data_IF_977373244652
#
_entry.id   IF_977373244652
#
_cell.length_a   1.000
_cell.length_b   1.000
_cell.length_c   1.000
_cell.angle_alpha   90.00
_cell.angle_beta   90.00
_cell.angle_gamma   90.00
#
_symmetry.space_group_name_H-M   'P 1'
#
loop_
_entity.id
_entity.type
_entity.pdbx_description
1 polymer ?
#
# COMPACT_ATOMS: atom_id res chain seq x y z
N UNK A 1 -0.63 -16.30 -0.56
CA UNK A 1 -0.10 -15.00 -1.48
C UNK A 1 -0.27 -15.97 -2.77
N UNK A 2 -0.57 -15.38 -3.73
CA UNK A 2 0.08 -15.66 -4.91
C UNK A 2 1.16 -14.92 -5.75
N UNK A 3 2.67 -15.68 -5.29
CA UNK A 3 3.64 -14.71 -5.12
C UNK A 3 4.25 -14.60 -6.76
N UNK A 4 3.18 -15.44 -8.07
CA UNK A 4 3.99 -15.39 -8.79
C UNK A 4 3.26 -14.53 -10.32
N UNK A 5 2.04 -14.17 -10.02
CA UNK A 5 1.22 -13.11 -10.32
C UNK A 5 1.38 -11.29 -10.08
N UNK A 6 2.19 -11.70 -8.39
CA UNK A 6 2.37 -10.35 -7.89
C UNK A 6 4.35 -9.89 -8.36
N UNK A 7 4.67 -10.55 -9.19
CA UNK A 7 5.98 -10.57 -9.40
C UNK A 7 6.01 -8.52 -9.43
N UNK A 8 5.46 -7.74 -9.92
CA UNK A 8 5.66 -6.23 -10.03
C UNK A 8 5.82 -5.71 -8.37
N UNK A 9 5.01 -6.53 -7.15
CA UNK A 9 4.54 -5.99 -6.04
C UNK A 9 6.10 -6.70 -5.28
N UNK A 10 6.38 -7.72 -5.84
CA UNK A 10 7.64 -8.35 -5.45
C UNK A 10 9.41 -7.54 -5.27
N UNK A 11 8.91 -6.69 -7.07
CA UNK A 11 9.57 -5.78 -7.30
C UNK A 11 9.63 -4.29 -5.98
N UNK A 12 8.75 -4.00 -6.00
CA UNK A 12 8.26 -3.06 -5.26
C UNK A 12 8.92 -3.47 -3.71
N UNK A 13 8.78 -4.26 -3.12
CA UNK A 13 8.94 -4.66 -1.85
C UNK A 13 10.59 -4.81 -1.60
N UNK A 14 11.09 -5.28 -3.17
CA UNK A 14 12.65 -4.95 -2.88
C UNK A 14 13.51 -4.02 -2.81
N UNK A 15 12.44 -3.02 -3.72
CA UNK A 15 13.33 -1.43 -3.45
C UNK A 15 12.66 -0.80 -2.24
N UNK A 16 11.80 -0.92 -2.02
CA UNK A 16 11.23 -0.42 -0.35
C UNK A 16 12.79 -1.11 1.05
N UNK A 17 12.17 -2.09 1.03
CA UNK A 17 13.25 -3.08 1.77
C UNK A 17 14.36 -2.83 1.44
N UNK A 18 15.00 -2.53 0.72
CA UNK A 18 16.43 -2.49 0.12
C UNK A 18 17.01 -1.51 0.83
N UNK A 19 16.78 -0.11 1.31
CA UNK A 19 16.98 0.92 2.38
C UNK A 19 17.41 0.40 3.53
N UNK A 20 15.97 -0.50 4.41
CA UNK A 20 15.72 -0.78 5.41
C UNK A 20 16.99 -2.15 5.67
N UNK A 21 17.24 -2.58 4.95
CA UNK A 21 18.55 -3.94 5.07
C UNK A 21 19.49 -4.46 4.88
N UNK A 22 20.10 -2.74 4.47
CA UNK A 22 21.51 -2.61 4.29
C UNK A 22 22.51 -3.18 5.10
N UNK A 23 22.32 -3.23 6.41
CA UNK A 23 23.40 -3.62 7.06
C UNK A 23 22.85 -5.11 7.75
N UNK A 24 21.89 -5.74 7.23
CA UNK A 24 21.58 -7.31 7.55
C UNK A 24 21.77 -8.17 7.19
N UNK A 25 22.27 -9.59 7.74
CA UNK A 25 22.58 -10.34 7.16
C UNK A 25 21.54 -10.98 6.14
N UNK A 26 21.57 -11.82 5.06
CA UNK A 26 21.02 -12.26 3.81
C UNK A 26 20.07 -13.50 4.19
N UNK A 27 20.36 -14.42 5.78
CA UNK A 27 19.63 -15.13 6.20
C UNK A 27 18.77 -14.56 7.26
N UNK A 28 18.90 -13.61 8.31
CA UNK A 28 18.13 -12.56 8.89
C UNK A 28 17.05 -11.86 7.60
N UNK A 29 17.77 -11.31 6.43
CA UNK A 29 16.58 -10.80 5.75
C UNK A 29 15.37 -11.72 5.30
N UNK A 30 15.76 -13.20 5.03
CA UNK A 30 15.02 -14.20 4.38
C UNK A 30 13.56 -14.06 6.01
N UNK A 31 14.52 -14.20 6.73
CA UNK A 31 13.75 -14.75 8.02
C UNK A 31 12.65 -13.53 8.46
N UNK A 32 12.83 -12.63 8.12
CA UNK A 32 11.92 -11.33 8.35
C UNK A 32 10.85 -11.41 7.32
N UNK A 33 11.20 -11.65 5.77
CA UNK A 33 10.14 -12.00 4.89
C UNK A 33 9.23 -12.59 5.30
N UNK A 34 9.86 -13.91 5.71
CA UNK A 34 8.99 -14.73 5.94
C UNK A 34 8.25 -14.46 7.14
N UNK A 35 8.47 -14.04 8.07
CA UNK A 35 7.33 -13.65 9.48
C UNK A 35 6.34 -12.34 8.80
N UNK A 36 6.34 -11.55 7.91
CA UNK A 36 5.85 -10.72 7.08
C UNK A 36 4.61 -11.51 6.78
N UNK A 37 4.63 -12.52 5.89
CA UNK A 37 3.28 -13.36 5.98
C UNK A 37 2.71 -14.28 7.11
N UNK A 38 1.78 -13.31 7.27
CA UNK A 38 0.55 -13.63 8.55
C UNK A 38 -0.43 -14.06 7.62
N UNK A 39 -1.18 -14.91 7.45
CA UNK A 39 -2.81 -15.07 6.60
C UNK A 39 -3.90 -14.42 7.41
N UNK A 40 -4.12 -13.64 8.99
CA UNK A 40 -5.10 -13.06 9.45
C UNK A 40 -5.02 -11.99 9.12
N UNK A 41 -3.93 -11.32 9.57
CA UNK A 41 -3.42 -9.70 9.04
C UNK A 41 -3.18 -9.33 7.68
N UNK A 42 -2.91 -10.22 6.88
CA UNK A 42 -3.16 -10.40 5.12
C UNK A 42 -4.63 -9.72 5.21
N UNK A 43 -5.40 -10.88 5.57
CA UNK A 43 -6.49 -10.70 4.83
C UNK A 43 -7.59 -9.63 5.42
N UNK A 44 -7.09 -9.12 6.83
CA UNK A 44 -7.81 -7.70 6.94
C UNK A 44 -6.83 -6.30 6.96
N UNK A 45 -5.88 -6.80 6.18
CA UNK A 45 -4.80 -5.58 5.62
C UNK A 45 -5.48 -5.59 3.87
N UNK A 46 -6.13 -6.40 3.05
CA UNK A 46 -6.12 -6.47 1.85
C UNK A 46 -7.48 -5.81 1.46
N UNK A 47 -8.73 -6.03 2.93
CA UNK A 47 -9.77 -5.33 2.84
C UNK A 47 -9.61 -3.95 3.41
N UNK A 48 -8.59 -3.47 3.93
CA UNK A 48 -8.61 -2.33 4.11
C UNK A 48 -8.22 -1.81 3.15
N UNK A 49 -6.42 -2.03 2.01
CA UNK A 49 -6.15 -2.01 1.13
C UNK A 49 -7.25 -1.79 0.21
N UNK A 50 -8.30 -2.56 -0.01
CA UNK A 50 -9.44 -2.10 -1.17
C UNK A 50 -10.11 -1.11 -1.16
N UNK A 51 -10.50 -1.36 0.25
CA UNK A 51 -10.96 0.74 0.52
C UNK A 51 -10.33 1.56 0.12
N UNK A 52 -9.36 1.85 0.77
CA UNK A 52 -8.85 2.75 0.62
C UNK A 52 -8.28 3.23 -1.27
N UNK A 53 -8.31 1.80 -2.17
CA UNK A 53 -7.10 1.62 -3.11
C UNK A 53 -8.77 2.57 -3.93
N UNK A 54 -9.77 1.49 -4.18
CA UNK A 54 -11.44 2.07 -4.35
C UNK A 54 -11.57 3.50 -4.54
N UNK A 55 -11.45 4.09 -3.44
CA UNK A 55 -11.42 5.90 -3.04
C UNK A 55 -10.80 6.63 -3.56
N UNK A 56 -9.68 6.00 -3.41
CA UNK A 56 -8.73 7.17 -4.36
C UNK A 56 -8.56 6.92 -5.73
N UNK A 57 -8.89 6.05 -6.43
CA UNK A 57 -9.66 5.47 -7.62
C UNK A 57 -10.26 6.48 -8.44
N UNK A 58 -11.69 6.37 -7.28
CA UNK A 58 -12.71 6.94 -7.59
C UNK A 58 -13.03 8.37 -7.53
N UNK A 59 -12.11 8.90 -6.47
CA UNK A 59 -12.21 9.99 -5.95
C UNK A 59 -11.27 11.06 -7.26
N UNK A 60 -10.34 10.42 -7.78
CA UNK A 60 -8.89 10.91 -8.79
C UNK A 60 -9.29 10.83 -10.15
N UNK A 61 -10.30 9.77 -10.45
CA UNK A 61 -10.46 9.54 -11.74
C UNK A 61 -11.36 10.86 -12.51
N UNK A 62 -12.02 11.64 -12.02
CA UNK A 62 -13.04 12.36 -12.45
C UNK A 62 -12.26 13.56 -13.19
N UNK A 63 -11.24 13.47 -12.39
CA UNK A 63 -10.14 15.24 -12.37
C UNK A 63 -9.38 14.93 -13.42
N UNK A 64 -8.44 13.56 -13.24
CA UNK A 64 -7.19 13.53 -13.64
C UNK A 64 -7.30 12.49 -14.98
N UNK A 65 -7.23 12.54 -15.54
CA UNK A 65 -7.22 11.86 -17.05
C UNK A 65 -6.35 10.67 -16.91
N UNK A 66 -6.20 9.53 -17.63
CA UNK A 66 -5.41 8.68 -17.97
C UNK A 66 -4.70 7.53 -16.50
N UNK A 67 -5.57 7.96 -15.35
CA UNK A 67 -5.04 7.54 -14.27
C UNK A 67 -5.45 5.68 -14.21
N UNK A 68 -4.35 5.03 -14.09
CA UNK A 68 -4.45 3.49 -14.13
C UNK A 68 -4.61 2.86 -12.51
N UNK A 69 -6.25 2.19 -12.51
CA UNK A 69 -6.12 1.45 -11.07
C UNK A 69 -4.79 -0.02 -11.58
N UNK A 70 -3.90 0.30 -10.38
CA UNK A 70 -3.00 -1.05 -10.03
C UNK A 70 -3.65 -1.60 -9.37
N UNK A 71 -4.70 -1.62 -8.49
CA UNK A 71 -4.77 -2.37 -7.81
C UNK A 71 -4.29 -2.68 -6.53
N UNK A 72 -4.55 -3.84 -5.69
CA UNK A 72 -3.82 -3.97 -4.27
C UNK A 72 -2.77 -5.17 -4.66
N UNK A 73 -1.77 -5.03 -4.28
CA UNK A 73 -0.58 -6.18 -4.16
C UNK A 73 -0.28 -6.35 -2.41
N UNK A 74 -0.07 -7.96 -2.86
CA UNK A 74 0.36 -8.39 -1.33
C UNK A 74 2.12 -8.61 -1.77
N UNK A 75 2.75 -8.68 -0.36
CA UNK A 75 4.33 -8.35 -0.72
C UNK A 75 4.63 -8.16 0.56
N UNK A 76 6.33 -8.64 0.88
CA UNK A 76 7.07 -8.34 2.13
C UNK A 76 7.61 -7.30 2.32
N UNK A 77 6.58 -6.16 2.87
CA UNK A 77 7.33 -5.09 3.14
C UNK A 77 7.56 -5.07 4.58
N UNK A 78 9.29 -4.41 5.15
CA UNK A 78 9.61 -4.68 6.13
C UNK A 78 8.63 -3.31 6.77
N UNK A 79 8.32 -2.32 6.03
CA UNK A 79 7.50 -1.46 7.01
C UNK A 79 6.37 -1.62 7.47
N UNK A 80 5.77 -2.60 6.80
CA UNK A 80 4.13 -3.22 8.01
C UNK A 80 4.79 -4.08 8.79
N UNK A 81 6.02 -4.26 9.01
CA UNK A 81 7.03 -5.81 9.91
C UNK A 81 5.94 -5.21 11.09
N UNK A 82 5.76 -6.56 12.04
CA UNK A 82 5.62 -6.25 13.85
C UNK A 82 4.26 -4.89 14.19
N UNK A 83 3.20 -4.91 12.80
CA UNK A 83 2.18 -4.15 13.50
C UNK A 83 1.19 -5.26 13.75
N UNK A 84 0.64 -4.72 14.58
CA UNK A 84 -0.42 -5.72 15.70
C UNK A 84 -2.00 -5.55 14.68
N UNK A 85 -2.22 -4.97 14.11
CA UNK A 85 -3.64 -4.26 13.72
C UNK A 85 -3.12 -4.37 11.63
N UNK A 86 -4.02 -4.77 11.41
CA UNK A 86 -4.37 -4.24 9.82
C UNK A 86 -3.43 -3.19 9.65
N UNK A 87 -2.59 -3.34 8.12
CA UNK A 87 -1.55 -2.02 7.70
C UNK A 87 -1.72 -2.28 6.43
N UNK A 88 -1.21 -1.34 6.21
CA UNK A 88 -1.07 -1.20 4.37
C UNK A 88 0.23 -0.02 3.91
N UNK A 89 1.23 -0.23 2.88
CA UNK A 89 1.45 0.70 2.44
C UNK A 89 0.65 1.22 1.02
N UNK A 90 0.83 2.48 1.10
CA UNK A 90 -0.04 3.41 -0.28
C UNK A 90 0.79 4.11 -1.22
N UNK A 91 1.39 3.33 -2.22
CA UNK A 91 2.27 3.79 -3.25
C UNK A 91 1.27 5.49 -4.16
N UNK A 92 1.19 6.24 -3.77
CA UNK A 92 0.60 7.50 -4.70
C UNK A 92 1.19 7.91 -5.55
N UNK A 93 2.81 7.49 -6.32
CA UNK A 93 2.84 8.13 -7.82
C UNK A 93 4.53 7.82 -7.85
N UNK A 94 5.61 7.82 -8.39
CA UNK A 94 6.65 7.91 -8.50
C UNK A 94 7.32 9.43 -9.01
N UNK A 95 8.16 9.83 -7.91
CA UNK A 95 9.19 11.12 -7.90
C UNK A 95 9.90 10.88 -9.46
N UNK A 96 10.24 9.70 -9.77
CA UNK A 96 10.67 9.52 -10.76
C UNK A 96 9.99 10.06 -11.96
N UNK A 97 8.98 9.61 -12.30
CA UNK A 97 7.51 9.90 -13.39
C UNK A 97 7.27 11.50 -13.34
N UNK A 98 7.91 11.92 -14.46
CA UNK A 98 7.58 13.60 -14.56
C UNK A 98 6.34 14.27 -14.17
N UNK A 99 5.32 13.63 -14.36
CA UNK A 99 3.79 14.15 -14.23
C UNK A 99 3.54 13.82 -13.09
N UNK A 100 3.72 12.48 -12.20
CA UNK A 100 3.69 12.23 -11.03
C UNK A 100 4.30 12.82 -10.31
N UNK A 101 5.44 13.34 -10.60
CA UNK A 101 6.23 14.24 -9.49
C UNK A 101 5.71 15.43 -9.33
N UNK A 102 5.21 16.08 -10.52
CA UNK A 102 4.74 17.27 -10.63
C UNK A 102 2.98 17.48 -9.64
N UNK A 103 2.48 16.40 -10.11
CA UNK A 103 1.07 16.29 -9.28
C UNK A 103 1.41 16.12 -7.89
N UNK A 104 2.09 15.44 -7.44
CA UNK A 104 2.70 15.32 -5.89
C UNK A 104 3.28 16.44 -5.41
N UNK A 105 3.71 17.88 -6.13
CA UNK A 105 4.11 18.73 -6.01
C UNK A 105 2.82 19.90 -5.36
N UNK A 106 1.38 19.37 -5.35
CA UNK A 106 0.14 20.31 -5.30
C UNK A 106 -0.07 19.93 -4.54
N UNK A 107 -0.58 21.27 -3.58
CA UNK A 107 -1.19 21.24 -2.03
C UNK A 107 -2.54 20.44 -2.26
N UNK A 108 -3.31 20.94 -3.05
CA UNK A 108 -4.70 20.12 -3.90
C UNK A 108 -5.03 18.73 -4.10
N UNK A 109 -3.34 18.14 -4.84
CA UNK A 109 -3.78 17.04 -4.97
C UNK A 109 -3.32 15.81 -3.82
N UNK A 110 -2.21 16.69 -3.30
CA UNK A 110 -1.91 15.83 -2.06
C UNK A 110 -3.26 15.82 -0.96
N UNK A 111 -3.83 17.17 -1.08
CA UNK A 111 -5.14 16.99 0.09
C UNK A 111 -6.33 15.77 -0.43
N UNK A 112 -6.71 15.98 -1.92
CA UNK A 112 -7.23 14.77 -2.40
C UNK A 112 -7.20 13.70 -1.96
N UNK A 113 -5.69 12.99 -2.22
CA UNK A 113 -5.23 11.74 -1.80
C UNK A 113 -5.48 11.75 -0.43
N UNK A 114 -4.63 12.45 0.33
CA UNK A 114 -5.56 12.26 1.88
C UNK A 114 -6.58 12.52 2.42
N UNK A 115 -7.49 12.98 1.93
CA UNK A 115 -9.00 12.96 2.04
C UNK A 115 -9.33 11.57 1.52
N UNK A 116 -8.80 10.87 0.54
CA UNK A 116 -9.81 9.69 0.07
C UNK A 116 -9.16 8.32 0.92
N UNK A 117 -7.71 8.83 1.60
CA UNK A 117 -7.35 7.46 2.00
C UNK A 117 -7.86 7.67 3.66
N UNK A 118 -8.49 8.81 3.87
CA UNK A 118 -9.22 8.65 5.10
C UNK A 118 -10.36 8.11 4.97
N UNK A 119 -11.10 8.82 3.55
CA UNK A 119 -12.33 7.89 3.81
C UNK A 119 -12.46 6.44 3.47
N UNK A 120 -11.27 6.31 2.98
CA UNK A 120 -11.21 4.71 2.61
C UNK A 120 -11.54 3.76 4.01
N UNK A 121 -10.57 4.09 4.71
CA UNK A 121 -10.14 3.95 6.04
C UNK A 121 -11.47 3.71 6.71
N UNK A 122 -12.50 5.18 6.65
CA UNK A 122 -13.61 5.38 7.04
C UNK A 122 -14.24 4.22 7.17
N UNK A 123 -14.88 3.67 5.68
CA UNK A 123 -15.59 2.99 4.95
C UNK A 123 -14.57 1.38 5.64
N UNK A 124 -13.65 0.86 5.69
CA UNK A 124 -13.12 0.23 6.17
C UNK A 124 -13.90 -0.25 7.62
N UNK A 125 -13.94 0.88 7.72
CA UNK A 125 -14.30 0.34 9.45
C UNK A 125 -15.58 0.40 9.92
N UNK A 126 -16.10 1.28 9.26
CA UNK A 126 -17.70 0.79 9.49
C UNK A 126 -18.41 -1.12 8.46
N UNK A 127 -17.74 -1.08 7.91
CA UNK A 127 -17.83 -2.59 7.53
C UNK A 127 -17.42 -3.90 8.30
N UNK A 128 -16.29 -3.38 9.61
CA UNK A 128 -15.82 -4.50 10.48
C UNK A 128 -17.55 -4.11 11.55
N UNK A 129 -18.40 -3.34 11.40
CA UNK A 129 -18.93 -2.83 12.43
C UNK A 129 -18.84 -2.51 13.84
N UNK A 130 -19.32 -2.52 14.74
CA UNK A 130 -18.82 -1.78 16.12
C UNK A 130 -18.14 -3.11 16.87
N UNK A 131 -16.85 -2.71 17.32
CA UNK A 131 -16.50 -3.53 17.98
C UNK A 131 -17.00 -3.70 19.59
N UNK A 132 -17.40 -5.06 19.70
CA UNK A 132 -18.05 -5.30 21.22
C UNK A 132 -16.74 -5.87 21.99
#
# INVERSE_FOLDING_TARGET
LGTSHNERALETAARENGELVKSVKDNQVQQILASLITTTKINDSSRLAGRVQDNLYKSSKKKYRGLKNLGVKEGPFYVLHGADMPSILVEVGFLTHRKEARMLSQPEYIYRLASSIAEGIHKYLQDKGPSI
#
